data_IF_892849124225
#
_entry.id   IF_892849124225
#
_cell.length_a   1.000
_cell.length_b   1.000
_cell.length_c   1.000
_cell.angle_alpha   90.00
_cell.angle_beta   90.00
_cell.angle_gamma   90.00
#
_symmetry.space_group_name_H-M   'P 1'
#
loop_
_entity.id
_entity.type
_entity.pdbx_description
1 polymer ?
#
# COMPACT_ATOMS: atom_id res chain seq x y z
N UNK A 1 11.29 -31.55 -42.89
CA UNK A 1 11.24 -31.24 -41.19
C UNK A 1 12.68 -30.12 -40.42
N UNK A 2 12.31 -29.09 -40.97
CA UNK A 2 12.86 -27.96 -39.97
C UNK A 2 13.01 -28.09 -38.66
N UNK A 3 14.61 -28.39 -37.83
CA UNK A 3 15.12 -28.34 -36.84
C UNK A 3 14.48 -27.02 -36.71
N UNK A 4 14.15 -26.98 -35.74
CA UNK A 4 13.95 -25.63 -34.90
C UNK A 4 15.17 -25.16 -34.05
N UNK A 5 16.26 -24.49 -34.59
CA UNK A 5 17.85 -24.25 -34.18
C UNK A 5 17.45 -23.34 -32.78
N UNK A 6 17.22 -23.77 -31.57
CA UNK A 6 16.77 -23.61 -30.75
C UNK A 6 18.51 -23.06 -29.66
N UNK A 7 18.80 -22.17 -30.61
CA UNK A 7 20.43 -21.67 -29.91
C UNK A 7 20.71 -21.52 -28.88
N UNK A 8 21.38 -21.87 -27.63
CA UNK A 8 21.85 -20.78 -26.33
C UNK A 8 21.74 -19.25 -26.28
N UNK A 9 22.06 -18.66 -26.95
CA UNK A 9 21.44 -16.96 -27.48
C UNK A 9 19.76 -16.88 -27.09
N UNK A 10 19.27 -17.40 -28.18
CA UNK A 10 17.41 -17.24 -28.11
C UNK A 10 16.94 -17.64 -26.53
N UNK A 11 17.61 -18.55 -25.95
CA UNK A 11 16.73 -19.20 -24.60
C UNK A 11 17.43 -18.11 -23.56
N UNK A 12 18.81 -17.53 -23.52
CA UNK A 12 19.60 -16.59 -22.89
C UNK A 12 18.33 -15.00 -22.74
N UNK A 13 18.26 -14.75 -24.34
CA UNK A 13 17.30 -13.72 -24.90
C UNK A 13 16.17 -13.73 -24.07
N UNK A 14 15.62 -14.55 -24.13
CA UNK A 14 14.18 -15.37 -23.76
C UNK A 14 14.11 -15.11 -22.20
N UNK A 15 15.19 -15.15 -21.47
CA UNK A 15 15.01 -15.43 -19.95
C UNK A 15 15.48 -14.29 -19.73
N UNK A 16 16.14 -13.14 -20.23
CA UNK A 16 16.25 -11.64 -20.27
C UNK A 16 15.46 -11.14 -20.14
N UNK A 17 14.36 -11.83 -21.46
CA UNK A 17 12.73 -10.76 -21.59
C UNK A 17 11.89 -11.17 -20.71
N UNK A 18 11.50 -12.50 -20.18
CA UNK A 18 10.94 -12.99 -19.06
C UNK A 18 11.34 -12.13 -18.18
N UNK A 19 12.96 -12.23 -17.54
CA UNK A 19 13.02 -11.91 -16.44
C UNK A 19 13.25 -10.06 -16.38
N UNK A 20 13.11 -9.10 -17.72
CA UNK A 20 12.38 -8.01 -17.47
C UNK A 20 11.17 -8.12 -17.32
N UNK A 21 10.40 -8.70 -18.17
CA UNK A 21 8.38 -8.24 -17.84
C UNK A 21 8.88 -9.00 -15.95
N UNK A 22 9.06 -9.90 -15.48
CA UNK A 22 8.96 -10.13 -14.38
C UNK A 22 9.27 -9.10 -13.57
N UNK A 23 10.30 -8.31 -13.84
CA UNK A 23 10.85 -7.13 -12.94
C UNK A 23 10.00 -6.07 -13.05
N UNK A 24 9.01 -5.69 -14.28
CA UNK A 24 8.22 -4.68 -14.50
C UNK A 24 7.32 -5.09 -13.81
N UNK A 25 6.53 -6.09 -13.82
CA UNK A 25 5.25 -7.03 -12.91
C UNK A 25 5.16 -6.34 -11.09
N UNK A 26 6.43 -6.54 -10.84
CA UNK A 26 6.45 -6.67 -9.47
C UNK A 26 6.67 -5.37 -8.82
N UNK A 27 6.77 -4.22 -9.64
CA UNK A 27 7.12 -2.98 -9.13
C UNK A 27 5.79 -2.03 -8.91
N UNK A 28 4.65 -2.70 -9.40
CA UNK A 28 3.69 -2.69 -9.42
C UNK A 28 2.88 -2.75 -7.86
N UNK A 29 3.57 -3.82 -7.68
CA UNK A 29 3.24 -3.80 -5.82
C UNK A 29 3.76 -3.53 -4.66
N UNK A 30 4.93 -2.82 -4.92
CA UNK A 30 5.59 -2.26 -3.89
C UNK A 30 5.20 -0.52 -4.56
N UNK A 31 4.39 0.13 -5.69
CA UNK A 31 4.11 1.41 -5.37
C UNK A 31 2.51 1.14 -4.60
N UNK A 32 2.10 -0.01 -4.74
CA UNK A 32 0.76 0.21 -4.54
C UNK A 32 0.76 0.26 -2.86
N UNK A 33 1.62 -0.64 -2.02
CA UNK A 33 1.91 -0.03 -0.95
C UNK A 33 2.67 1.29 -0.16
N UNK A 34 2.94 2.05 -1.13
CA UNK A 34 3.32 3.36 -0.86
C UNK A 34 2.38 4.45 -1.07
N UNK A 35 1.55 4.38 -2.11
CA UNK A 35 0.14 5.11 -2.18
C UNK A 35 -0.41 4.88 -1.37
N UNK A 36 -0.86 3.47 -0.43
CA UNK A 36 -1.54 3.11 0.56
C UNK A 36 -1.00 3.73 1.82
N UNK A 37 0.00 3.87 2.13
CA UNK A 37 0.65 4.36 3.24
C UNK A 37 0.43 5.81 2.88
N UNK A 38 0.76 6.71 2.30
CA UNK A 38 0.78 7.86 2.18
C UNK A 38 -0.93 8.42 2.20
N UNK A 39 -1.71 7.88 1.66
CA UNK A 39 -3.03 8.04 1.42
C UNK A 39 -3.47 7.76 2.75
N UNK A 40 -3.30 6.65 3.58
CA UNK A 40 -3.68 6.58 4.87
C UNK A 40 -2.58 7.61 6.12
N UNK A 41 -1.57 8.50 5.62
CA UNK A 41 -1.23 9.04 6.24
C UNK A 41 -2.38 11.04 6.41
N UNK A 42 -2.83 11.03 5.08
CA UNK A 42 -3.45 12.01 4.70
C UNK A 42 -5.10 11.92 5.03
N UNK A 43 -5.44 10.54 4.59
CA UNK A 43 -7.25 10.31 4.99
C UNK A 43 -7.53 10.38 6.45
N UNK A 44 -6.30 9.97 7.28
CA UNK A 44 -6.92 10.88 8.93
C UNK A 44 -7.42 12.24 9.79
N UNK A 45 -5.93 13.11 8.88
CA UNK A 45 -6.52 14.11 9.35
C UNK A 45 -7.79 14.91 8.30
N UNK A 46 -7.64 14.29 7.53
CA UNK A 46 -8.97 14.73 6.85
C UNK A 46 -10.01 14.47 6.87
N UNK A 47 -10.41 13.82 7.25
CA UNK A 47 -11.47 12.82 8.53
C UNK A 47 -11.67 13.26 9.78
N UNK A 48 -10.83 13.95 10.03
CA UNK A 48 -11.27 14.66 11.62
C UNK A 48 -10.93 15.75 12.02
N UNK A 49 -10.33 16.30 11.02
CA UNK A 49 -9.62 17.89 11.12
C UNK A 49 -10.22 18.69 10.28
N UNK A 50 -10.70 18.20 8.72
CA UNK A 50 -11.14 18.72 7.95
C UNK A 50 -12.85 19.00 7.94
N UNK A 51 -13.17 20.38 8.17
CA UNK A 51 -14.23 20.99 7.76
C UNK A 51 -15.28 20.73 6.68
N UNK A 52 -16.50 20.51 6.78
CA UNK A 52 -17.61 19.85 5.70
C UNK A 52 -17.14 20.56 4.58
N UNK A 53 -16.80 20.00 3.35
CA UNK A 53 -17.25 18.18 3.14
C UNK A 53 -15.72 17.26 3.19
N UNK A 54 -15.00 17.79 3.64
CA UNK A 54 -13.58 16.68 3.49
C UNK A 54 -13.95 15.65 3.86
N UNK A 55 -14.55 15.41 5.44
CA UNK A 55 -14.79 13.86 5.60
C UNK A 55 -15.45 13.18 4.78
N UNK A 56 -16.72 13.79 4.27
CA UNK A 56 -17.42 12.90 3.53
C UNK A 56 -16.48 12.51 1.95
N UNK A 57 -15.71 13.74 1.70
CA UNK A 57 -14.62 12.51 0.50
C UNK A 57 -13.57 12.10 0.63
N UNK A 58 -12.96 12.33 2.40
CA UNK A 58 -12.48 11.37 2.45
C UNK A 58 -12.59 9.66 2.69
N UNK A 59 -14.21 9.85 3.08
CA UNK A 59 -14.37 8.62 3.39
C UNK A 59 -15.03 7.37 2.22
N UNK A 60 -15.69 8.22 1.20
CA UNK A 60 -15.79 8.27 -0.53
C UNK A 60 -14.29 7.61 -1.11
N UNK A 61 -13.43 8.64 -0.58
CA UNK A 61 -11.74 8.56 -1.45
C UNK A 61 -11.35 7.21 -0.53
N UNK A 62 -11.47 6.84 0.69
CA UNK A 62 -10.85 5.61 1.19
C UNK A 62 -11.72 4.56 0.45
N UNK A 63 -13.07 4.63 0.43
CA UNK A 63 -14.38 3.23 -0.15
C UNK A 63 -12.98 3.30 -1.49
N UNK A 64 -13.20 3.82 -2.45
CA UNK A 64 -12.87 3.58 -3.72
C UNK A 64 -12.06 2.94 -3.99
N UNK A 65 -10.71 3.71 -2.66
CA UNK A 65 -8.75 3.16 -2.82
C UNK A 65 -9.29 1.45 -2.47
N UNK A 66 -9.92 1.35 -1.53
CA UNK A 66 -10.24 0.00 -0.88
C UNK A 66 -10.81 -1.16 -2.21
N UNK A 67 -11.94 -0.59 -2.11
CA UNK A 67 -12.74 -1.69 -3.95
C UNK A 67 -11.33 -1.68 -4.91
N UNK A 68 -10.90 -0.64 -5.16
CA UNK A 68 -9.57 -0.70 -6.22
C UNK A 68 -8.39 -1.76 -5.96
N UNK A 69 -8.03 -1.78 -4.54
CA UNK A 69 -7.32 -1.82 -4.16
C UNK A 69 -7.71 -3.56 -3.78
N UNK A 70 -8.27 -3.87 -3.54
CA UNK A 70 -9.16 -5.54 -3.99
C UNK A 70 -9.22 -5.86 -5.63
N UNK A 71 -9.91 -5.23 -6.00
CA UNK A 71 -9.43 -5.72 -7.56
C UNK A 71 -8.36 -5.75 -7.78
N UNK A 72 -7.30 -4.84 -7.81
CA UNK A 72 -6.15 -4.91 -8.34
C UNK A 72 -5.20 -6.32 -7.45
N UNK A 73 -5.03 -6.66 -6.09
CA UNK A 73 -4.84 -7.40 -6.10
C UNK A 73 -5.49 -9.04 -6.15
N UNK A 74 -6.76 -9.02 -6.54
CA UNK A 74 -7.76 -10.21 -7.00
C UNK A 74 -6.94 -10.14 -8.62
N UNK A 75 -6.66 -9.49 -9.36
CA UNK A 75 -5.91 -9.86 -10.24
C UNK A 75 -4.56 -9.87 -10.31
N UNK A 76 -3.95 -9.36 -9.58
CA UNK A 76 -2.30 -9.77 -9.26
C UNK A 76 -2.41 -11.25 -8.51
N UNK A 77 -3.23 -12.10 -7.77
CA UNK A 77 -3.23 -13.34 -7.18
C UNK A 77 -2.51 -14.61 -8.11
N UNK A 78 -2.13 -14.40 -9.33
CA UNK A 78 -1.53 -15.02 -10.49
C UNK A 78 -0.12 -15.35 -10.22
N UNK A 79 0.52 -14.43 -9.60
CA UNK A 79 1.98 -14.02 -9.81
C UNK A 79 2.55 -14.00 -8.09
N UNK A 80 3.62 -14.82 -7.24
CA UNK A 80 4.16 -15.06 -6.29
C UNK A 80 4.00 -15.59 -5.10
N UNK A 81 4.73 -16.23 -4.90
CA UNK A 81 4.93 -16.92 -3.18
C UNK A 81 5.48 -16.20 -2.42
N UNK A 82 6.58 -15.34 -3.06
CA UNK A 82 6.83 -14.31 -2.30
C UNK A 82 6.40 -12.99 -1.71
N UNK A 83 5.56 -12.70 -2.39
CA UNK A 83 4.51 -11.56 -2.16
C UNK A 83 3.10 -11.99 -1.28
N UNK A 84 2.94 -13.51 -1.02
CA UNK A 84 2.31 -13.81 -0.07
C UNK A 84 3.19 -13.83 1.36
N UNK A 85 4.38 -14.06 1.87
CA UNK A 85 5.14 -13.95 2.92
C UNK A 85 5.71 -12.57 3.44
N UNK A 86 5.72 -11.27 2.38
CA UNK A 86 5.87 -10.32 2.76
C UNK A 86 4.14 -9.64 3.12
N UNK A 87 3.43 -10.00 2.69
CA UNK A 87 2.01 -9.41 2.19
C UNK A 87 1.18 -9.48 3.99
N UNK A 88 1.45 -10.85 4.44
CA UNK A 88 0.99 -10.85 5.99
C UNK A 88 1.45 -10.29 7.11
N UNK A 89 2.98 -10.20 7.05
CA UNK A 89 3.45 -9.68 8.23
C UNK A 89 3.08 -7.87 7.99
N UNK A 90 3.25 -7.35 7.34
CA UNK A 90 2.89 -6.08 6.93
C UNK A 90 1.37 -5.68 6.72
N UNK A 91 0.79 -6.49 6.03
CA UNK A 91 -0.94 -6.00 6.03
C UNK A 91 -1.32 -6.29 7.81
N UNK A 92 -1.33 -6.90 8.54
CA UNK A 92 -0.73 -7.35 9.90
C UNK A 92 -0.36 -5.94 11.01
N UNK A 93 0.80 -5.48 10.87
CA UNK A 93 1.32 -4.83 10.75
C UNK A 93 0.51 -2.99 11.16
N UNK A 94 0.09 -3.45 9.70
CA UNK A 94 -0.56 -2.23 8.96
C UNK A 94 -2.43 -1.99 9.94
N UNK A 95 -2.96 -2.96 9.41
CA UNK A 95 -4.40 -3.31 11.07
C UNK A 95 -4.07 -2.31 11.78
N UNK A 96 -3.17 -3.21 12.75
CA UNK A 96 -2.80 -2.72 13.97
C UNK A 96 -2.39 -1.31 14.18
N UNK A 97 -1.58 -0.73 13.04
CA UNK A 97 -1.17 0.69 13.55
C UNK A 97 -2.43 1.71 13.14
N UNK A 98 -3.23 0.99 11.64
CA UNK A 98 -4.59 1.66 11.70
C UNK A 98 -5.56 1.80 12.98
N UNK A 99 -5.24 0.94 13.68
CA UNK A 99 -6.89 1.32 14.69
C UNK A 99 -6.07 2.10 15.69
N UNK A 100 -4.83 2.52 15.80
CA UNK A 100 -4.32 4.00 16.43
C UNK A 100 -5.03 5.02 16.18
N UNK A 101 -5.11 5.57 15.09
CA UNK A 101 -5.60 7.25 15.26
C UNK A 101 -7.28 6.86 14.84
N UNK A 102 -7.75 5.54 14.89
CA UNK A 102 -9.16 5.58 14.57
C UNK A 102 -9.27 5.30 16.27
N UNK A 103 -8.86 4.88 17.07
CA UNK A 103 -9.35 4.59 18.58
C UNK A 103 -9.14 6.05 19.14
N UNK A 104 -8.19 6.52 18.74
CA UNK A 104 -7.97 7.97 19.31
C UNK A 104 -8.51 8.97 18.37
N UNK A 105 -9.17 8.92 17.40
CA UNK A 105 -9.95 10.17 16.72
C UNK A 105 -11.25 9.78 17.30
N UNK A 106 -12.08 8.19 17.36
CA UNK A 106 -13.11 8.55 18.01
C UNK A 106 -13.49 8.51 19.69
N UNK A 107 -12.36 7.52 19.88
CA UNK A 107 -13.06 7.96 21.62
C UNK A 107 -12.13 8.87 21.89
N UNK A 108 -11.08 9.08 21.93
CA UNK A 108 -10.27 10.35 22.61
C UNK A 108 -10.31 11.58 22.12
N UNK A 109 -11.49 11.82 21.31
CA UNK A 109 -11.49 13.41 20.43
C UNK A 109 -12.57 14.17 21.74
N UNK A 110 -11.62 15.11 22.16
CA UNK A 110 -12.25 16.37 23.00
C UNK A 110 -12.94 17.27 21.82
N UNK A 111 -13.85 17.67 22.97
CA UNK A 111 -15.32 18.36 22.41
C UNK A 111 -14.67 19.63 21.42
N UNK A 112 -13.42 20.54 22.04
CA UNK A 112 -12.63 21.08 21.28
C UNK A 112 -11.15 20.86 21.14
N UNK A 113 -10.89 20.59 19.93
CA UNK A 113 -9.43 19.51 19.85
C UNK A 113 -8.90 20.76 20.04
N UNK A 114 -7.74 20.63 20.78
CA UNK A 114 -6.38 21.63 21.53
C UNK A 114 -5.03 21.30 20.18
N UNK A 115 -4.65 22.22 20.03
CA UNK A 115 -3.00 21.69 19.20
C UNK A 115 -2.35 20.73 19.52
N UNK A 116 -2.13 19.98 20.51
CA UNK A 116 -1.69 18.76 21.57
C UNK A 116 -2.22 17.60 20.90
N UNK A 117 -3.57 17.65 20.94
CA UNK A 117 -3.98 16.70 20.60
C UNK A 117 -4.62 16.37 19.05
N UNK A 118 -4.45 17.45 18.04
CA UNK A 118 -3.98 17.53 16.65
C UNK A 118 -2.55 17.42 16.30
N UNK A 119 -1.80 17.75 16.94
CA UNK A 119 -0.32 17.08 16.66
C UNK A 119 -0.47 15.60 16.97
N UNK A 120 -0.52 14.92 17.86
CA UNK A 120 -0.73 13.54 18.25
C UNK A 120 -1.68 12.62 17.04
N UNK A 121 -2.58 13.61 16.21
CA UNK A 121 -3.58 12.78 15.56
C UNK A 121 -2.61 12.58 14.21
N UNK A 122 -2.24 13.39 14.15
CA UNK A 122 -1.15 13.62 12.95
C UNK A 122 -0.05 12.46 13.21
N UNK A 123 0.55 12.38 14.03
CA UNK A 123 1.75 11.70 14.38
C UNK A 123 1.22 9.54 14.33
N UNK A 124 -0.01 9.95 15.17
CA UNK A 124 -0.71 8.39 14.93
C UNK A 124 -0.91 8.41 13.38
N UNK A 125 -1.05 9.16 12.64
CA UNK A 125 -1.87 8.96 10.93
C UNK A 125 -0.41 8.42 10.25
N UNK A 126 0.63 9.27 10.63
CA UNK A 126 2.19 9.32 10.25
C UNK A 126 2.57 7.65 10.38
N UNK A 127 2.52 7.27 11.52
CA UNK A 127 2.25 5.85 11.86
C UNK A 127 2.03 5.01 11.67
N UNK A 128 1.11 5.31 11.41
CA UNK A 128 -0.20 4.85 10.32
C UNK A 128 0.08 3.98 9.04
N UNK A 129 0.30 4.75 8.31
CA UNK A 129 1.35 4.86 7.01
C UNK A 129 2.60 4.19 6.70
N UNK A 130 3.47 4.19 7.51
CA UNK A 130 4.79 3.41 7.92
C UNK A 130 4.96 2.26 7.51
N UNK A 131 4.12 0.95 8.14
CA UNK A 131 4.12 -0.45 7.49
C UNK A 131 3.87 -0.45 5.89
N UNK A 132 2.95 0.34 5.04
CA UNK A 132 2.99 0.21 4.24
C UNK A 132 4.11 0.79 2.87
N UNK A 133 4.18 1.90 3.66
CA UNK A 133 5.49 2.63 3.34
C UNK A 133 6.93 1.89 3.02
N UNK A 134 7.06 1.47 4.53
CA UNK A 134 8.11 0.36 4.34
C UNK A 134 8.16 -0.97 4.34
N UNK A 135 7.20 -1.32 3.93
CA UNK A 135 6.98 -2.73 3.16
C UNK A 135 6.81 -2.56 1.43
N UNK A 136 6.80 -1.08 0.80
CA UNK A 136 6.55 -0.68 -0.56
C UNK A 136 8.33 -0.40 -0.80
N UNK A 137 8.89 0.05 0.15
CA UNK A 137 10.11 0.43 -0.09
C UNK A 137 11.05 -0.96 0.04
N UNK A 138 10.50 -2.03 0.92
CA UNK A 138 11.30 -2.96 0.99
C UNK A 138 11.05 -3.78 -0.38
N UNK A 139 9.97 -4.17 -0.60
CA UNK A 139 9.41 -4.80 -2.13
C UNK A 139 10.13 -4.18 -3.50
N UNK A 140 10.47 -2.64 -3.44
CA UNK A 140 11.37 -2.23 -4.40
C UNK A 140 12.76 -2.66 -4.40
N UNK A 141 13.45 -2.39 -2.85
CA UNK A 141 14.79 -2.73 -2.46
C UNK A 141 15.39 -3.85 -2.75
N UNK A 142 14.41 -5.16 -2.17
CA UNK A 142 15.24 -6.57 -2.47
C UNK A 142 15.17 -6.97 -3.31
N UNK A 143 15.77 -6.36 -4.57
CA UNK A 143 15.72 -6.54 -6.53
C UNK A 143 16.79 -6.57 -6.87
#
# INVERSE_FOLDING_TARGET
MSGDDFTPDKALQEIGRVGRRVRRSSRGPGRAYLFVGLATMVYWPAMFLGGHPLPLLAGLGWIVLTVALCVYWVRLRVHDRLMRRINGPVSAAYVVTMMLPFVFGVWLRPDRPTAGWTAALVALSVLAGLPLVYGGLRVMRNR
#
